data_IF_728167927434
#
_entry.id   IF_728167927434
#
_cell.length_a   1.000
_cell.length_b   1.000
_cell.length_c   1.000
_cell.angle_alpha   90.00
_cell.angle_beta   90.00
_cell.angle_gamma   90.00
#
_symmetry.space_group_name_H-M   'P 1'
#
loop_
_entity.id
_entity.type
_entity.pdbx_description
1 polymer ?
#
# COMPACT_ATOMS: atom_id res chain seq x y z
N UNK A 1 -0.22 -0.05 -2.26
CA UNK A 1 -1.02 0.99 -2.47
C UNK A 1 -0.64 2.42 -1.57
N UNK A 2 0.68 2.66 -1.78
CA UNK A 2 1.18 4.20 -1.02
C UNK A 2 2.08 4.96 -1.90
N UNK A 3 1.95 6.45 -1.96
CA UNK A 3 2.50 7.28 -2.40
C UNK A 3 4.13 7.43 -2.29
N UNK A 4 5.10 6.79 -3.02
CA UNK A 4 6.03 6.82 -3.43
C UNK A 4 6.91 7.70 -4.63
N UNK A 5 7.30 8.92 -3.78
CA UNK A 5 7.25 9.92 -4.68
C UNK A 5 8.83 9.35 -5.89
N UNK A 6 9.61 8.68 -5.26
CA UNK A 6 10.88 7.93 -6.46
C UNK A 6 10.78 6.74 -6.27
N UNK A 7 10.28 6.22 -7.06
CA UNK A 7 10.19 4.32 -7.02
C UNK A 7 10.58 4.11 -8.67
N UNK A 8 11.19 3.25 -9.32
CA UNK A 8 11.82 2.38 -9.62
C UNK A 8 11.26 0.75 -9.57
N UNK A 9 11.34 0.43 -10.80
CA UNK A 9 10.24 -1.34 -10.93
C UNK A 9 11.06 -1.98 -12.12
N UNK A 10 12.06 -2.99 -11.87
CA UNK A 10 12.11 -3.92 -12.76
C UNK A 10 11.43 -5.22 -12.90
N UNK A 11 11.45 -6.28 -13.98
CA UNK A 11 10.70 -7.53 -13.50
C UNK A 11 11.48 -8.23 -14.75
N UNK A 12 11.65 -9.52 -14.60
CA UNK A 12 12.29 -10.06 -15.16
C UNK A 12 11.12 -11.75 -15.39
N UNK A 13 10.92 -12.22 -16.35
CA UNK A 13 10.34 -13.12 -16.48
C UNK A 13 11.29 -14.46 -16.58
N UNK A 14 11.70 -15.31 -15.80
CA UNK A 14 12.64 -16.45 -15.41
C UNK A 14 12.16 -17.67 -16.07
N UNK A 15 12.97 -18.31 -17.43
CA UNK A 15 12.50 -19.30 -17.61
C UNK A 15 13.18 -20.56 -16.60
N UNK A 16 12.33 -21.70 -16.33
CA UNK A 16 13.27 -22.88 -15.00
C UNK A 16 12.40 -24.16 -16.11
N UNK A 17 13.20 -25.20 -15.81
CA UNK A 17 12.68 -26.38 -16.40
C UNK A 17 11.41 -27.25 -15.02
N UNK A 18 10.71 -26.39 -14.60
CA UNK A 18 9.53 -26.35 -14.02
C UNK A 18 8.42 -26.42 -14.81
N UNK A 19 7.24 -26.97 -14.34
CA UNK A 19 6.33 -27.05 -15.40
C UNK A 19 5.87 -25.18 -15.42
N UNK A 20 5.36 -25.43 -16.79
CA UNK A 20 4.92 -23.71 -17.43
C UNK A 20 3.52 -23.24 -15.92
N UNK A 21 4.05 -21.86 -15.62
CA UNK A 21 2.94 -21.47 -14.47
C UNK A 21 2.40 -20.98 -15.53
N UNK A 22 0.79 -20.82 -15.05
CA UNK A 22 -0.11 -19.87 -16.00
C UNK A 22 -1.01 -18.42 -15.06
N UNK A 23 -1.69 -18.09 -15.63
CA UNK A 23 -2.23 -16.74 -14.85
C UNK A 23 -3.20 -17.28 -13.79
N UNK A 24 -3.32 -16.91 -12.61
CA UNK A 24 -3.67 -16.96 -11.31
C UNK A 24 -4.78 -15.78 -10.95
N UNK A 25 -5.74 -16.13 -9.84
CA UNK A 25 -6.60 -14.93 -9.56
C UNK A 25 -5.47 -14.21 -8.72
N UNK A 26 -5.75 -12.62 -9.64
CA UNK A 26 -4.80 -11.50 -8.91
C UNK A 26 -4.13 -10.91 -10.49
N UNK A 27 -4.03 -12.45 -11.26
CA UNK A 27 -2.74 -11.77 -12.14
C UNK A 27 -1.24 -11.33 -12.06
N UNK A 28 -0.58 -11.45 -10.76
CA UNK A 28 1.16 -10.90 -10.61
C UNK A 28 0.46 -10.08 -9.69
N UNK A 29 -0.12 -9.43 -8.89
CA UNK A 29 -0.33 -8.27 -8.35
C UNK A 29 0.13 -8.56 -6.67
N UNK A 30 -0.71 -9.64 -6.37
CA UNK A 30 0.01 -10.59 -4.70
C UNK A 30 1.05 -10.38 -4.89
N UNK A 31 1.97 -11.06 -5.52
CA UNK A 31 3.37 -11.23 -5.22
C UNK A 31 3.95 -10.26 -4.99
N UNK A 32 3.83 -9.01 -5.94
CA UNK A 32 4.48 -7.36 -5.65
C UNK A 32 3.61 -7.15 -4.83
N UNK A 33 2.09 -6.97 -4.50
CA UNK A 33 2.40 -5.91 -2.88
C UNK A 33 2.33 -7.39 -1.76
N UNK A 34 2.50 -8.12 -2.01
CA UNK A 34 3.26 -9.17 -0.82
C UNK A 34 4.98 -8.42 -0.30
N UNK A 35 5.76 -8.55 -1.77
CA UNK A 35 6.83 -7.71 -1.39
C UNK A 35 6.70 -6.33 -1.17
N UNK A 36 5.78 -5.42 -1.68
CA UNK A 36 5.70 -4.22 -0.93
C UNK A 36 5.16 -4.23 0.47
N UNK A 37 4.49 -4.99 0.77
CA UNK A 37 3.30 -5.19 2.32
C UNK A 37 4.71 -5.20 3.20
N UNK A 38 5.42 -6.34 3.11
CA UNK A 38 7.04 -6.84 3.84
C UNK A 38 7.97 -5.50 4.14
N UNK A 39 8.53 -4.83 2.60
CA UNK A 39 8.77 -3.70 3.01
C UNK A 39 7.93 -2.28 3.87
N UNK A 40 6.97 -2.13 4.04
CA UNK A 40 6.42 -1.64 5.13
C UNK A 40 6.15 -1.76 6.06
N UNK A 41 6.11 -3.33 6.94
CA UNK A 41 6.14 -3.88 7.83
C UNK A 41 8.16 -3.42 8.17
N UNK A 42 8.99 -3.79 7.53
CA UNK A 42 10.14 -3.76 7.65
C UNK A 42 10.87 -2.17 7.98
N UNK A 43 10.18 -1.02 7.44
CA UNK A 43 10.89 -0.38 7.26
C UNK A 43 10.33 0.29 8.76
N UNK A 44 8.47 0.32 9.09
CA UNK A 44 7.89 0.68 10.55
C UNK A 44 8.78 0.21 11.78
N UNK A 45 9.40 -1.17 11.49
CA UNK A 45 10.52 -1.83 12.51
C UNK A 45 11.14 -0.93 12.79
N UNK A 46 11.66 -0.94 11.72
CA UNK A 46 12.93 -0.22 11.55
C UNK A 46 13.29 0.89 12.30
N UNK A 47 12.11 1.93 12.08
CA UNK A 47 12.13 3.55 12.55
C UNK A 47 11.25 3.22 14.12
N UNK A 48 10.71 2.14 14.76
CA UNK A 48 9.93 1.96 16.11
C UNK A 48 8.49 2.30 16.09
N UNK A 49 7.90 2.57 14.76
CA UNK A 49 6.67 3.02 14.37
C UNK A 49 5.86 1.82 14.65
N UNK A 50 4.46 2.24 15.02
CA UNK A 50 3.58 1.41 14.40
C UNK A 50 3.42 0.95 13.04
N UNK A 51 3.21 -0.17 12.44
CA UNK A 51 3.09 -0.93 11.09
C UNK A 51 1.97 -0.43 10.40
N UNK A 52 0.47 0.30 11.29
CA UNK A 52 -0.31 0.04 10.47
C UNK A 52 -0.51 1.99 10.35
N UNK A 53 0.09 2.58 11.41
CA UNK A 53 0.07 4.06 11.18
C UNK A 53 1.73 4.69 9.97
N UNK A 54 2.22 3.56 9.92
CA UNK A 54 3.32 4.06 8.63
C UNK A 54 2.49 3.96 7.74
N UNK A 55 1.65 3.00 7.19
CA UNK A 55 0.54 2.94 5.83
C UNK A 55 0.12 4.02 5.93
N UNK A 56 -0.90 4.54 7.30
CA UNK A 56 -1.31 5.50 6.77
C UNK A 56 -0.58 7.06 6.53
N UNK A 57 0.66 7.01 6.75
CA UNK A 57 1.43 7.80 6.44
C UNK A 57 1.33 8.21 5.07
N UNK A 58 1.77 6.83 4.25
CA UNK A 58 2.39 6.82 3.14
C UNK A 58 1.02 6.07 2.54
N UNK A 59 -0.57 6.00 2.45
CA UNK A 59 -1.54 5.70 1.50
C UNK A 59 -1.86 6.52 0.55
N UNK A 60 -2.53 6.08 -0.25
CA UNK A 60 -2.73 6.96 -1.33
C UNK A 60 -3.74 7.80 -1.17
N UNK A 61 -3.63 9.29 -1.56
CA UNK A 61 -4.59 10.48 -1.66
C UNK A 61 -4.97 10.40 -3.01
N UNK A 62 -6.43 11.12 -3.19
CA UNK A 62 -7.18 11.34 -4.70
C UNK A 62 -5.74 12.75 -4.98
N UNK A 63 -5.70 12.23 -6.43
CA UNK A 63 -4.72 13.09 -7.01
C UNK A 63 -2.78 12.75 -6.45
N UNK A 64 -2.83 11.87 -5.75
CA UNK A 64 -1.35 11.37 -5.66
C UNK A 64 -0.70 10.75 -7.10
N UNK A 65 0.29 10.79 -7.49
CA UNK A 65 0.90 10.08 -8.12
C UNK A 65 1.35 8.64 -7.90
N UNK A 66 0.60 7.54 -8.92
CA UNK A 66 0.94 6.24 -8.97
C UNK A 66 2.38 6.09 -9.68
N UNK A 67 2.82 5.23 -9.31
CA UNK A 67 4.21 4.77 -9.98
C UNK A 67 4.05 4.46 -11.26
N UNK A 68 3.08 4.22 -12.36
CA UNK A 68 3.22 4.45 -13.91
C UNK A 68 1.97 5.34 -13.96
N UNK A 69 2.92 7.09 -13.47
CA UNK A 69 2.42 8.32 -14.00
C UNK A 69 0.83 8.30 -14.56
N UNK A 70 -0.15 8.15 -13.31
CA UNK A 70 -1.72 8.02 -13.06
C UNK A 70 -1.95 8.72 -12.24
N UNK A 71 -2.87 9.63 -12.14
CA UNK A 71 -3.36 10.47 -10.56
C UNK A 71 -3.96 9.20 -9.96
N UNK A 72 -4.04 9.17 -8.80
CA UNK A 72 -5.38 8.30 -7.89
C UNK A 72 -6.46 9.09 -7.98
N UNK A 73 -7.71 8.20 -7.87
CA UNK A 73 -9.06 8.79 -8.14
C UNK A 73 -9.91 7.85 -7.34
N UNK A 74 -10.69 8.54 -6.21
CA UNK A 74 -11.25 7.19 -5.53
C UNK A 74 -10.43 6.66 -4.68
N UNK A 75 -9.30 7.33 -4.03
CA UNK A 75 -8.89 7.14 -3.18
C UNK A 75 -9.28 6.65 -1.65
N UNK A 76 -9.06 5.26 -0.80
CA UNK A 76 -10.39 5.10 0.23
C UNK A 76 -9.30 4.00 0.97
N UNK A 77 -8.26 4.27 1.17
CA UNK A 77 -7.19 3.65 1.95
C UNK A 77 -7.21 3.65 3.19
N UNK A 78 -7.46 5.38 3.58
CA UNK A 78 -7.03 5.50 4.77
C UNK A 78 -8.34 4.91 5.52
N UNK A 79 -9.71 5.40 5.09
CA UNK A 79 -11.08 4.86 5.76
C UNK A 79 -11.07 3.81 6.17
N UNK A 80 -10.64 2.72 4.58
CA UNK A 80 -10.64 1.64 4.83
C UNK A 80 -9.75 0.70 5.97
N UNK A 81 -8.48 1.41 6.30
CA UNK A 81 -7.26 0.90 7.25
C UNK A 81 -8.09 1.54 8.61
N UNK A 82 -9.04 2.86 8.94
CA UNK A 82 -9.56 2.91 10.16
C UNK A 82 -11.02 2.14 10.47
N UNK A 83 -11.04 1.40 9.62
CA UNK A 83 -12.98 0.73 10.26
C UNK A 83 -11.75 -0.74 10.31
N UNK A 84 -10.92 -1.35 9.63
CA UNK A 84 -10.10 -2.43 9.59
C UNK A 84 -9.33 -2.43 11.14
N UNK A 85 -8.88 -1.30 11.52
CA UNK A 85 -8.57 -0.94 12.98
C UNK A 85 -9.13 -1.12 14.15
N UNK A 86 -10.43 -0.74 13.47
CA UNK A 86 -11.74 -0.60 14.85
C UNK A 86 -11.93 -2.14 14.70
N UNK A 87 -12.83 -2.89 13.46
CA UNK A 87 -13.16 -4.61 13.41
C UNK A 87 -11.69 -5.16 14.52
N UNK A 88 -10.66 -4.98 14.07
CA UNK A 88 -9.24 -5.68 14.33
C UNK A 88 -9.06 -5.38 16.21
N UNK A 89 -9.89 -4.72 16.54
CA UNK A 89 -9.40 -3.31 18.03
C UNK A 89 -7.59 -3.37 18.12
N UNK A 90 -6.89 -3.15 16.59
CA UNK A 90 -5.80 -2.60 16.61
C UNK A 90 -5.88 -1.17 17.03
N UNK A 91 -5.02 -0.68 18.61
CA UNK A 91 -4.95 0.67 18.65
C UNK A 91 -4.16 1.81 17.63
N UNK A 92 -4.43 2.45 17.36
CA UNK A 92 -3.93 3.75 16.67
C UNK A 92 -4.33 4.90 17.45
N UNK A 93 -2.97 6.13 16.84
CA UNK A 93 -3.04 7.27 17.33
C UNK A 93 -4.27 8.13 16.95
N UNK A 94 -5.00 8.86 17.44
CA UNK A 94 -6.27 10.06 17.05
C UNK A 94 -5.97 10.54 15.92
N UNK A 95 -4.81 11.15 15.48
CA UNK A 95 -3.76 11.83 14.81
C UNK A 95 -4.58 10.97 13.01
N UNK A 96 -4.17 9.51 13.44
CA UNK A 96 -4.48 9.10 12.16
C UNK A 96 -5.98 8.72 12.19
N UNK A 97 -6.89 8.64 12.61
CA UNK A 97 -7.99 8.59 12.39
C UNK A 97 -9.00 9.84 12.16
N UNK A 98 -8.21 10.95 12.51
CA UNK A 98 -8.76 12.21 11.40
C UNK A 98 -7.88 12.47 9.92
N UNK A 99 -7.32 11.48 9.49
CA UNK A 99 -6.72 11.58 8.01
C UNK A 99 -7.78 11.25 7.05
N UNK A 100 -7.55 11.59 5.87
CA UNK A 100 -8.58 11.17 4.89
C UNK A 100 -7.63 10.60 3.57
N UNK A 101 -8.25 10.08 2.67
CA UNK A 101 -8.46 9.66 1.80
C UNK A 101 -8.18 10.83 0.63
N UNK A 102 -9.40 11.28 0.45
CA UNK A 102 -9.85 12.32 -0.01
C UNK A 102 -9.21 13.95 0.45
N UNK A 103 -9.08 14.58 -0.88
CA UNK A 103 -8.13 15.58 -1.12
C UNK A 103 -9.26 16.91 -0.30
N UNK A 104 -8.78 18.21 0.51
CA UNK A 104 -9.36 18.74 1.06
C UNK A 104 -9.99 19.74 0.34
N UNK A 105 -11.08 19.64 -0.42
CA UNK A 105 -11.47 20.40 -0.85
C UNK A 105 -11.84 20.20 -2.64
N UNK A 106 -13.00 18.94 -2.62
CA UNK A 106 -13.08 19.14 -3.98
C UNK A 106 -14.94 19.31 -3.77
#
# INVERSE_FOLDING_TARGET
PYTVPNVWIDTYCVYTNRTPSSAMRGFGVTIGDFALEVQMDKLARLIGMDPLEFRFINAYRDGDMKAHRQPTEGAALIECMQEASRAANWPVAEKYLAMSSYAKGA
#
